data_IF_999392229872
#
_entry.id   IF_999392229872
#
_cell.length_a   1.000
_cell.length_b   1.000
_cell.length_c   1.000
_cell.angle_alpha   90.00
_cell.angle_beta   90.00
_cell.angle_gamma   90.00
#
_symmetry.space_group_name_H-M   'P 1'
#
loop_
_entity.id
_entity.type
_entity.pdbx_description
1 polymer ?
#
# COMPACT_ATOMS: atom_id res chain seq x y z
N UNK A 1 12.23 -53.54 13.00
CA UNK A 1 11.56 -53.19 12.92
C UNK A 1 12.11 -52.16 11.86
N UNK A 2 11.32 -52.27 10.36
CA UNK A 2 11.78 -51.09 9.62
C UNK A 2 13.18 -50.24 9.62
N UNK A 3 13.76 -50.71 8.49
CA UNK A 3 14.42 -50.33 6.90
C UNK A 3 13.70 -49.13 6.19
N UNK A 4 14.50 -48.90 5.74
CA UNK A 4 14.71 -47.76 4.53
C UNK A 4 15.64 -45.94 5.28
N UNK A 5 16.85 -46.16 4.73
CA UNK A 5 17.40 -45.98 3.27
C UNK A 5 17.16 -45.42 1.95
N UNK A 6 17.57 -44.36 1.41
CA UNK A 6 17.69 -43.84 0.02
C UNK A 6 17.51 -42.38 0.72
N UNK A 7 17.95 -40.65 -0.01
CA UNK A 7 18.79 -40.77 -0.75
C UNK A 7 18.14 -40.77 -2.19
N UNK A 8 17.96 -39.50 -2.66
CA UNK A 8 17.59 -39.67 -3.81
C UNK A 8 17.67 -37.81 -4.24
N UNK A 9 18.75 -37.50 -5.03
CA UNK A 9 19.23 -36.34 -5.33
C UNK A 9 18.24 -36.13 -7.12
N UNK A 10 17.65 -35.06 -7.63
CA UNK A 10 17.04 -34.80 -9.03
C UNK A 10 17.35 -33.48 -9.32
N UNK A 11 18.31 -33.02 -9.58
CA UNK A 11 18.16 -31.44 -10.62
C UNK A 11 17.47 -32.68 -12.20
N UNK A 12 16.64 -31.43 -12.42
CA UNK A 12 15.62 -31.42 -13.90
C UNK A 12 16.00 -30.15 -14.31
N UNK A 13 17.24 -29.92 -14.94
CA UNK A 13 16.57 -28.75 -15.85
C UNK A 13 15.84 -29.19 -16.87
N UNK A 14 15.01 -28.65 -17.38
CA UNK A 14 14.42 -28.95 -19.14
C UNK A 14 14.57 -27.63 -19.74
N UNK A 15 16.30 -28.14 -20.88
CA UNK A 15 16.13 -27.39 -21.85
C UNK A 15 15.25 -28.01 -22.88
N UNK A 16 14.52 -27.22 -23.43
CA UNK A 16 13.64 -27.70 -24.85
C UNK A 16 14.50 -26.74 -25.78
N UNK A 17 15.30 -27.00 -26.56
CA UNK A 17 15.55 -27.00 -27.72
C UNK A 17 14.71 -27.31 -28.62
N UNK A 18 13.76 -27.26 -29.56
CA UNK A 18 12.91 -27.63 -30.48
C UNK A 18 13.20 -26.56 -31.61
N UNK A 19 13.44 -26.91 -32.72
CA UNK A 19 14.08 -26.22 -34.15
C UNK A 19 13.03 -27.31 -34.96
N UNK A 20 12.36 -26.59 -35.54
CA UNK A 20 11.44 -27.36 -36.88
C UNK A 20 10.16 -26.86 -37.26
N UNK A 21 10.69 -25.63 -38.02
CA UNK A 21 9.45 -24.89 -39.03
C UNK A 21 7.78 -25.49 -39.34
N UNK A 22 7.19 -23.71 -39.00
CA UNK A 22 5.74 -24.29 -40.02
C UNK A 22 5.42 -22.57 -40.39
N UNK A 23 5.21 -22.58 -41.45
CA UNK A 23 5.08 -21.11 -42.48
C UNK A 23 3.49 -20.94 -42.01
N UNK A 24 3.41 -19.78 -41.32
CA UNK A 24 2.43 -19.35 -41.59
C UNK A 24 2.48 -17.66 -40.82
N UNK A 25 2.44 -16.92 -42.25
CA UNK A 25 2.48 -15.48 -42.67
C UNK A 25 1.16 -15.06 -41.99
N UNK A 26 0.94 -14.24 -41.00
CA UNK A 26 -0.32 -14.14 -40.41
C UNK A 26 0.13 -12.32 -39.70
N UNK A 27 0.35 -11.20 -40.18
CA UNK A 27 0.04 -10.36 -39.38
C UNK A 27 0.50 -9.79 -38.01
N UNK A 28 1.27 -9.78 -37.53
CA UNK A 28 1.89 -9.79 -36.33
C UNK A 28 2.20 -8.68 -35.89
N UNK A 29 1.40 -7.70 -35.59
CA UNK A 29 1.85 -6.55 -35.05
C UNK A 29 2.84 -6.56 -33.63
N UNK A 30 4.06 -5.62 -33.37
CA UNK A 30 4.53 -6.02 -32.49
C UNK A 30 4.03 -5.32 -31.33
N UNK A 31 3.42 -6.70 -30.14
CA UNK A 31 3.13 -6.55 -29.20
C UNK A 31 3.87 -5.05 -28.48
N UNK A 32 3.99 -3.78 -28.93
CA UNK A 32 4.41 -3.19 -27.33
C UNK A 32 4.54 -3.58 -26.09
N UNK A 33 4.93 -4.19 -25.58
CA UNK A 33 4.91 -4.29 -24.72
C UNK A 33 4.90 -2.75 -23.63
N UNK A 34 3.34 -2.49 -23.03
CA UNK A 34 3.54 -0.92 -22.56
C UNK A 34 4.32 -1.36 -21.09
N UNK A 35 4.92 -0.72 -21.07
CA UNK A 35 6.21 -0.49 -19.99
C UNK A 35 4.90 -0.18 -18.98
N UNK A 36 5.02 -1.01 -18.21
CA UNK A 36 3.95 -1.37 -17.05
C UNK A 36 4.61 0.09 -16.02
N UNK A 37 4.31 1.03 -16.20
CA UNK A 37 4.80 1.85 -15.38
C UNK A 37 4.69 1.81 -13.60
N UNK A 38 5.46 1.31 -12.94
CA UNK A 38 5.58 0.94 -11.37
C UNK A 38 4.20 2.02 -11.05
N UNK A 39 3.40 2.05 -10.58
CA UNK A 39 3.05 3.26 -9.79
C UNK A 39 3.94 3.67 -8.71
N UNK A 40 4.19 5.08 -8.69
CA UNK A 40 5.09 5.80 -8.20
C UNK A 40 4.12 6.50 -6.63
N UNK A 41 5.21 5.85 -5.82
CA UNK A 41 4.24 5.52 -4.38
C UNK A 41 4.00 7.34 -3.77
N UNK A 42 2.72 7.72 -3.56
CA UNK A 42 2.36 8.80 -3.55
C UNK A 42 2.41 9.04 -1.91
N UNK A 43 2.94 10.51 -1.75
CA UNK A 43 3.43 10.97 -0.29
C UNK A 43 1.71 11.39 0.22
N UNK A 44 1.52 10.34 2.15
CA UNK A 44 1.07 11.17 2.38
C UNK A 44 1.04 12.52 2.96
N UNK A 45 0.17 12.94 3.17
CA UNK A 45 0.04 14.63 3.72
C UNK A 45 -1.01 14.11 5.49
N UNK A 46 -0.27 14.59 6.46
CA UNK A 46 -1.00 15.03 7.37
C UNK A 46 -1.16 16.26 8.09
N UNK A 47 -1.99 16.53 8.91
CA UNK A 47 -2.55 17.92 9.34
C UNK A 47 -3.76 18.14 10.17
N UNK A 48 -4.07 19.33 10.34
CA UNK A 48 -5.43 19.23 11.06
C UNK A 48 -6.97 19.29 9.93
N UNK A 49 -8.10 18.50 10.22
CA UNK A 49 -9.08 18.37 9.53
C UNK A 49 -10.07 19.78 9.75
N UNK A 50 -10.25 20.90 8.82
CA UNK A 50 -10.97 21.67 8.64
C UNK A 50 -12.39 21.53 8.61
N UNK A 51 -13.83 20.90 8.65
CA UNK A 51 -14.66 20.85 8.50
C UNK A 51 -15.40 21.99 7.16
N UNK A 52 -15.17 23.07 7.25
CA UNK A 52 -15.48 24.13 6.23
C UNK A 52 -14.69 23.88 5.16
N UNK A 53 -13.32 23.36 5.11
CA UNK A 53 -12.65 23.62 4.29
C UNK A 53 -12.85 22.58 3.52
N UNK A 54 -13.67 22.32 2.61
CA UNK A 54 -13.75 22.05 1.26
C UNK A 54 -12.75 19.80 1.28
N UNK A 55 -13.16 19.23 2.34
CA UNK A 55 -12.59 18.46 2.30
C UNK A 55 -10.95 18.05 2.16
N UNK A 56 -10.22 19.35 2.94
CA UNK A 56 -8.84 18.95 2.51
C UNK A 56 -8.14 19.57 3.97
N UNK A 57 -7.05 18.58 4.56
CA UNK A 57 -6.10 19.09 5.01
C UNK A 57 -5.72 20.47 5.52
N UNK A 58 -6.32 21.17 6.89
CA UNK A 58 -5.22 22.33 6.76
C UNK A 58 -4.30 22.42 8.13
N UNK A 59 -3.09 23.05 7.74
CA UNK A 59 -2.20 23.24 8.78
C UNK A 59 -0.94 21.78 8.88
N UNK A 60 -0.65 21.93 7.85
CA UNK A 60 0.52 20.30 7.08
C UNK A 60 1.49 20.10 8.22
N UNK A 61 1.31 19.27 9.64
CA UNK A 61 2.30 18.90 10.42
C UNK A 61 2.26 17.24 10.26
N UNK A 62 3.34 17.04 10.95
CA UNK A 62 3.81 15.56 11.23
C UNK A 62 3.95 15.25 12.78
N UNK A 63 3.83 15.99 13.80
CA UNK A 63 4.10 15.46 15.28
C UNK A 63 2.61 16.06 15.65
N UNK A 64 1.84 15.05 16.70
CA UNK A 64 0.62 14.80 17.10
C UNK A 64 1.56 14.69 19.01
N UNK A 65 0.37 15.39 19.38
CA UNK A 65 0.18 14.50 21.22
C UNK A 65 -0.88 13.32 21.12
N UNK A 66 -0.30 12.76 22.15
CA UNK A 66 -0.90 11.48 22.17
C UNK A 66 -2.48 11.43 22.25
N UNK A 67 -3.37 12.28 22.58
CA UNK A 67 -4.36 12.81 22.82
C UNK A 67 -5.58 13.35 21.59
N UNK A 68 -5.02 13.09 20.91
CA UNK A 68 -5.15 14.23 19.13
C UNK A 68 -5.33 12.83 18.35
N UNK A 69 -6.60 13.71 17.99
CA UNK A 69 -6.77 13.09 16.54
C UNK A 69 -5.91 13.70 15.31
N UNK A 70 -5.80 11.76 14.91
CA UNK A 70 -4.86 12.01 13.34
C UNK A 70 -5.33 12.21 12.17
N UNK A 71 -5.77 13.04 11.09
CA UNK A 71 -5.71 13.19 10.32
C UNK A 71 -4.90 12.93 9.08
N UNK A 72 -5.46 12.00 8.05
CA UNK A 72 -4.17 12.62 6.85
C UNK A 72 -5.23 11.95 5.92
N UNK A 73 -4.79 12.37 4.62
CA UNK A 73 -5.00 12.72 2.81
C UNK A 73 -3.81 11.58 2.07
N UNK A 74 -4.50 11.50 1.61
CA UNK A 74 -3.94 10.60 0.53
C UNK A 74 -4.93 11.11 -1.18
N UNK A 75 -4.02 11.59 -2.03
CA UNK A 75 -4.71 12.09 -3.30
C UNK A 75 -4.18 10.85 -4.51
N UNK A 76 -4.23 9.99 -5.75
CA UNK A 76 -4.08 9.38 -6.49
C UNK A 76 -2.89 10.11 -6.97
N UNK A 77 -1.77 9.90 -7.45
CA UNK A 77 -0.72 9.99 -8.52
C UNK A 77 -1.42 10.47 -9.81
N UNK A 78 -1.42 11.77 -9.85
CA UNK A 78 -2.01 12.67 -11.52
C UNK A 78 -3.63 12.45 -11.22
N UNK A 79 -4.87 12.50 -9.85
CA UNK A 79 -5.81 12.76 -9.76
C UNK A 79 -6.36 11.67 -10.27
N UNK A 80 -5.42 10.62 -10.38
CA UNK A 80 -6.45 8.91 -11.05
C UNK A 80 -7.75 8.86 -10.12
N UNK A 81 -8.78 8.55 -10.48
CA UNK A 81 -9.75 7.60 -9.42
C UNK A 81 -8.80 6.49 -8.77
N UNK A 82 -9.36 6.37 -7.72
CA UNK A 82 -8.62 5.19 -6.56
C UNK A 82 -9.18 3.84 -7.21
N UNK A 83 -10.23 3.58 -8.10
CA UNK A 83 -10.10 2.44 -8.79
C UNK A 83 -10.57 1.22 -7.93
N UNK A 84 -11.06 1.66 -6.53
CA UNK A 84 -11.12 0.41 -5.61
C UNK A 84 -12.16 0.88 -4.75
N UNK A 85 -12.97 0.28 -4.07
CA UNK A 85 -14.02 0.53 -2.52
C UNK A 85 -13.39 0.26 -1.47
N UNK A 86 -12.51 -0.51 -1.19
CA UNK A 86 -11.61 -0.86 -0.53
C UNK A 86 -10.21 -0.55 -0.21
N UNK A 87 -9.60 0.35 0.52
CA UNK A 87 -8.35 0.08 0.96
C UNK A 87 -7.86 -0.38 2.01
N UNK A 88 -6.74 -0.78 1.96
CA UNK A 88 -5.97 -1.68 3.47
C UNK A 88 -5.03 -0.61 3.88
N UNK A 89 -5.26 0.17 5.18
CA UNK A 89 -4.96 0.95 6.09
C UNK A 89 -3.66 0.53 6.52
N UNK A 90 -2.04 0.62 6.35
CA UNK A 90 -1.09 -0.69 7.39
C UNK A 90 -0.49 0.51 8.37
N UNK A 91 -0.32 0.62 9.61
CA UNK A 91 0.30 1.29 10.66
C UNK A 91 1.85 0.73 11.14
N UNK A 92 2.46 1.08 10.75
CA UNK A 92 4.26 0.40 11.13
C UNK A 92 4.69 1.37 12.35
N UNK A 93 5.96 0.70 12.70
CA UNK A 93 7.09 1.36 13.56
C UNK A 93 7.80 2.44 12.62
N UNK A 94 8.15 3.45 13.39
CA UNK A 94 9.32 4.14 12.62
C UNK A 94 10.47 3.24 12.01
N UNK A 95 10.91 2.03 12.08
CA UNK A 95 11.83 1.40 11.75
C UNK A 95 11.25 0.55 10.41
N UNK A 96 9.74 0.54 10.00
CA UNK A 96 9.00 -0.74 8.84
C UNK A 96 9.31 -1.28 9.67
N UNK A 97 9.73 -1.94 10.13
CA UNK A 97 10.13 -3.76 10.62
C UNK A 97 8.50 -4.53 11.20
N UNK A 98 7.94 -3.81 11.99
CA UNK A 98 6.88 -3.88 12.67
C UNK A 98 6.02 -3.23 12.45
N UNK A 99 4.39 -4.29 11.86
CA UNK A 99 3.18 -3.44 11.72
C UNK A 99 2.53 -3.79 12.80
N UNK A 100 2.03 -1.96 13.48
CA UNK A 100 1.84 -1.88 14.67
C UNK A 100 0.36 -2.33 14.43
N UNK A 101 -0.35 -2.28 13.44
CA UNK A 101 -2.16 -2.43 12.86
C UNK A 101 -2.58 -2.19 11.66
N UNK A 102 -3.11 -2.87 11.19
CA UNK A 102 -3.90 -2.99 9.82
C UNK A 102 -5.11 -3.11 9.54
N UNK A 103 -5.75 -2.43 9.18
CA UNK A 103 -7.31 -2.39 8.88
C UNK A 103 -7.72 -1.48 7.84
N UNK A 104 -9.16 -2.51 7.24
CA UNK A 104 -9.59 -2.15 5.75
C UNK A 104 -10.77 -0.84 5.76
N UNK A 105 -10.53 0.08 4.99
CA UNK A 105 -11.79 1.43 4.85
C UNK A 105 -11.85 0.59 3.90
N UNK A 106 -13.53 0.25 4.20
CA UNK A 106 -14.44 0.09 2.84
C UNK A 106 -15.33 1.47 2.97
N UNK A 107 -16.49 0.60 1.25
CA UNK A 107 -17.54 1.92 1.34
C UNK A 107 -17.00 3.03 0.42
N UNK A 108 -15.71 2.76 -0.16
CA UNK A 108 -14.52 4.22 -0.52
C UNK A 108 -15.34 4.19 -1.91
N UNK A 109 -15.77 5.30 -2.39
CA UNK A 109 -16.53 5.91 -3.81
C UNK A 109 -15.06 5.61 -4.50
N UNK A 110 -14.92 4.58 -5.86
CA UNK A 110 -13.86 4.48 -6.41
C UNK A 110 -13.76 5.74 -7.82
N UNK A 111 -14.49 6.65 -7.84
CA UNK A 111 -14.57 7.96 -8.69
C UNK A 111 -13.82 9.22 -7.95
N UNK A 112 -13.72 9.10 -6.48
CA UNK A 112 -12.59 10.00 -6.13
C UNK A 112 -11.02 9.49 -6.11
N UNK A 113 -10.59 11.29 -6.65
CA UNK A 113 -9.05 10.99 -6.48
C UNK A 113 -8.27 10.71 -5.44
N UNK A 114 -8.74 10.44 -4.42
CA UNK A 114 -8.26 10.15 -3.15
C UNK A 114 -8.97 10.47 -2.08
N UNK A 115 -8.77 9.81 -0.49
CA UNK A 115 -9.47 9.52 0.79
C UNK A 115 -8.58 10.86 1.60
N UNK A 116 -9.62 11.31 2.73
CA UNK A 116 -9.31 11.99 3.39
C UNK A 116 -10.27 11.39 4.94
N UNK A 117 -9.42 10.79 5.67
CA UNK A 117 -10.12 10.39 6.61
C UNK A 117 -8.95 10.27 7.90
N UNK A 118 -9.61 10.29 9.25
CA UNK A 118 -9.12 10.22 10.72
C UNK A 118 -8.88 9.15 10.96
N UNK A 119 -8.18 8.77 12.50
CA UNK A 119 -8.00 7.91 13.64
C UNK A 119 -7.70 8.35 14.72
N UNK A 120 -8.35 7.73 15.93
CA UNK A 120 -7.72 7.88 17.01
C UNK A 120 -7.47 6.65 18.38
N UNK A 121 -7.29 6.48 19.00
CA UNK A 121 -7.05 6.09 20.15
C UNK A 121 -8.09 4.72 20.62
N UNK A 122 -9.21 5.60 20.85
CA UNK A 122 -10.21 4.92 20.81
C UNK A 122 -10.77 3.70 19.90
N UNK A 123 -10.63 3.94 18.74
CA UNK A 123 -10.47 2.80 17.87
C UNK A 123 -9.96 1.49 18.71
N UNK A 124 -9.29 1.40 19.34
CA UNK A 124 -9.17 0.37 20.03
C UNK A 124 -7.28 -0.07 19.63
N UNK A 125 -7.13 0.82 18.98
CA UNK A 125 -5.43 0.37 18.51
C UNK A 125 -4.42 -0.12 20.05
N UNK A 126 -3.83 -1.37 20.19
CA UNK A 126 -3.12 -1.37 21.56
C UNK A 126 -1.74 -1.56 21.03
N UNK A 127 -1.35 -0.23 21.73
CA UNK A 127 -0.04 0.45 21.23
C UNK A 127 0.25 1.21 20.57
N UNK A 128 -0.69 1.71 19.79
CA UNK A 128 -0.52 3.48 18.74
C UNK A 128 -0.49 4.60 19.94
N UNK A 129 -0.43 4.60 21.48
CA UNK A 129 -0.34 5.97 21.79
C UNK A 129 0.96 6.16 22.45
N UNK A 130 2.31 5.38 22.25
CA UNK A 130 3.44 5.63 22.81
C UNK A 130 4.18 6.67 21.95
N UNK A 131 5.00 7.62 22.73
CA UNK A 131 5.36 8.44 21.80
C UNK A 131 6.58 7.95 20.99
N UNK A 132 6.91 8.48 19.72
CA UNK A 132 7.46 8.07 19.12
C UNK A 132 7.43 8.23 17.02
N UNK A 133 7.93 7.91 16.36
CA UNK A 133 8.08 7.74 14.73
C UNK A 133 7.04 6.36 14.58
N UNK A 134 6.41 6.63 13.53
CA UNK A 134 5.38 5.93 12.71
C UNK A 134 5.45 6.07 11.40
N UNK A 135 5.07 4.84 10.65
CA UNK A 135 4.49 5.26 9.05
C UNK A 135 3.46 4.51 8.75
N UNK A 136 2.45 5.18 8.42
CA UNK A 136 1.50 4.86 7.64
C UNK A 136 1.38 4.48 5.67
N UNK A 137 0.86 3.38 5.62
CA UNK A 137 0.69 2.94 4.26
C UNK A 137 -0.93 3.02 4.24
N UNK A 138 -1.03 3.71 2.63
CA UNK A 138 -2.19 2.99 2.32
C UNK A 138 -1.94 2.01 0.69
N UNK A 139 -2.93 1.08 0.97
CA UNK A 139 -2.62 -0.46 -0.02
C UNK A 139 -3.85 -0.45 -0.80
N UNK A 140 -3.64 -1.22 -1.90
CA UNK A 140 -5.18 -1.53 -2.64
C UNK A 140 -4.68 -2.97 -2.89
N UNK A 141 -4.98 -4.22 -2.34
CA UNK A 141 -4.63 -5.64 -2.07
C UNK A 141 -3.34 -5.02 -1.31
N UNK A 142 -2.47 -5.69 -2.53
CA UNK A 142 -1.09 -5.76 -1.71
C UNK A 142 -0.30 -4.48 -2.59
N UNK A 143 -0.78 -3.63 -3.31
CA UNK A 143 -0.20 -2.72 -4.34
C UNK A 143 0.31 -1.29 -3.04
N UNK A 144 1.26 -0.93 -3.06
CA UNK A 144 1.40 0.70 -1.53
C UNK A 144 0.85 1.61 -2.48
N UNK A 145 0.13 2.36 -2.58
CA UNK A 145 -0.56 3.35 -3.51
C UNK A 145 0.46 4.55 -2.25
N UNK A 146 0.58 4.93 -0.87
CA UNK A 146 0.77 5.76 -0.74
C UNK A 146 1.05 5.67 0.84
N UNK A 147 2.43 6.44 1.47
CA UNK A 147 3.17 6.06 2.24
C UNK A 147 3.50 7.99 2.79
N UNK A 148 3.53 7.94 4.16
CA UNK A 148 3.94 8.79 4.75
C UNK A 148 4.31 8.54 6.55
N UNK A 149 4.99 9.23 6.82
CA UNK A 149 5.37 9.73 8.17
C UNK A 149 5.19 10.96 9.76
N UNK A 150 4.58 10.59 10.44
CA UNK A 150 4.49 11.21 11.46
C UNK A 150 5.07 10.59 12.96
N UNK A 151 5.13 11.13 13.63
CA UNK A 151 5.82 11.42 15.03
C UNK A 151 4.49 11.71 16.41
N UNK A 152 4.23 11.10 17.09
CA UNK A 152 3.43 11.39 18.70
C UNK A 152 4.57 12.07 19.15
N UNK A 153 4.29 12.50 20.23
CA UNK A 153 5.13 13.52 21.13
C UNK A 153 4.13 13.25 22.76
N UNK A 154 4.77 13.82 24.07
CA UNK A 154 4.40 14.35 25.24
C UNK A 154 4.55 15.42 25.09
#
# INVERSE_FOLDING_TARGET
>A
MLKRLFLIMTVITLVVTGTGCGLLDVASGKPTKKKVEEPKVAKLEFGDYDEDADHHLVNARGHFSRDEEIYFSFFNSGKKKLDSTVLKIRLLDGSKKRVIDEWNHGDINPSWPGLVTSWTDDDGFDGFTDSGKYTLQVLRGDTLLAEGSFEIVD
#
